data_IF_987102557545
#
_entry.id   IF_987102557545
#
_cell.length_a   1.000
_cell.length_b   1.000
_cell.length_c   1.000
_cell.angle_alpha   90.00
_cell.angle_beta   90.00
_cell.angle_gamma   90.00
#
_symmetry.space_group_name_H-M   'P 1'
#
loop_
_entity.id
_entity.type
_entity.pdbx_description
1 polymer ?
#
# COMPACT_ATOMS: atom_id res chain seq x y z
N UNK A 1 -14.11 2.86 -5.10
CA UNK A 1 -15.46 3.30 -4.47
C UNK A 1 -15.26 4.92 -4.20
N UNK A 2 -15.28 5.60 -4.20
CA UNK A 2 -15.32 7.00 -3.38
C UNK A 2 -16.86 7.37 -2.46
N UNK A 3 -16.05 7.57 -0.78
CA UNK A 3 -17.22 7.99 0.00
C UNK A 3 -16.50 9.09 0.95
N UNK A 4 -17.47 9.97 0.79
CA UNK A 4 -17.14 11.29 1.49
C UNK A 4 -17.98 11.69 2.84
N UNK A 5 -16.72 10.99 3.74
CA UNK A 5 -16.55 10.52 5.43
C UNK A 5 -16.74 11.77 5.95
N UNK A 6 -16.96 12.73 6.47
CA UNK A 6 -16.87 13.91 6.89
C UNK A 6 -15.64 14.16 7.71
N UNK A 7 -16.07 14.00 9.48
CA UNK A 7 -15.10 14.48 11.02
C UNK A 7 -14.34 12.79 10.81
N UNK A 8 -14.48 11.98 10.32
CA UNK A 8 -13.55 10.86 10.61
C UNK A 8 -12.67 10.59 10.13
N UNK A 9 -11.88 11.43 9.66
CA UNK A 9 -10.31 11.32 8.67
C UNK A 9 -9.42 10.06 9.24
N UNK A 10 -9.01 10.17 10.67
CA UNK A 10 -8.47 9.22 11.16
C UNK A 10 -8.68 8.12 11.33
N UNK A 11 -9.88 7.56 11.34
CA UNK A 11 -10.26 6.27 11.04
C UNK A 11 -10.09 5.49 9.82
N UNK A 12 -10.62 6.69 8.62
CA UNK A 12 -10.91 6.11 7.78
C UNK A 12 -9.52 5.92 6.93
N UNK A 13 -8.54 6.71 7.64
CA UNK A 13 -6.98 6.29 7.01
C UNK A 13 -6.25 4.84 7.31
N UNK A 14 -6.81 4.48 8.39
CA UNK A 14 -6.08 3.21 8.89
C UNK A 14 -7.28 2.23 8.14
N UNK A 15 -8.16 2.49 7.71
CA UNK A 15 -9.26 1.38 7.38
C UNK A 15 -8.89 1.26 5.80
N UNK A 16 -8.54 2.15 5.13
CA UNK A 16 -7.87 2.43 3.95
C UNK A 16 -6.38 1.62 3.73
N UNK A 17 -5.43 2.08 4.84
CA UNK A 17 -4.33 1.60 5.04
C UNK A 17 -4.43 -0.08 4.76
N UNK A 18 -5.36 -0.72 5.98
CA UNK A 18 -5.20 -2.08 6.02
C UNK A 18 -5.62 -2.71 4.79
N UNK A 19 -6.61 -2.18 4.20
CA UNK A 19 -6.98 -2.53 2.51
C UNK A 19 -5.83 -2.51 1.75
N UNK A 20 -5.53 -1.39 1.22
CA UNK A 20 -4.27 -1.39 0.26
C UNK A 20 -3.07 -1.97 0.87
N UNK A 21 -2.27 -1.84 1.90
CA UNK A 21 -1.56 -2.89 2.18
C UNK A 21 -1.55 -4.55 1.98
N UNK A 22 -2.78 -4.60 2.00
CA UNK A 22 -3.02 -6.38 1.87
C UNK A 22 -3.26 -6.09 0.36
N UNK A 23 -3.79 -5.34 -0.30
CA UNK A 23 -4.07 -5.45 -1.28
C UNK A 23 -2.29 -5.55 -2.44
N UNK A 24 -1.45 -4.49 -1.87
CA UNK A 24 -0.36 -4.37 -2.19
C UNK A 24 0.43 -5.82 -2.39
N UNK A 25 0.36 -6.87 -0.90
CA UNK A 25 1.19 -7.60 -0.58
C UNK A 25 0.46 -8.83 -2.00
N UNK A 26 -0.86 -9.31 -2.33
CA UNK A 26 -1.18 -9.98 -3.14
C UNK A 26 -1.05 -9.29 -4.30
N UNK A 27 -0.74 -8.08 -4.42
CA UNK A 27 0.15 -7.70 -5.71
C UNK A 27 1.40 -7.98 -6.30
N UNK A 28 2.46 -8.42 -5.00
CA UNK A 28 3.39 -9.10 -5.31
C UNK A 28 3.27 -10.54 -5.72
N UNK A 29 2.06 -11.79 -5.37
CA UNK A 29 1.97 -12.69 -5.67
C UNK A 29 1.56 -12.90 -7.29
N UNK A 30 0.57 -11.46 -7.43
CA UNK A 30 -0.04 -11.81 -9.35
C UNK A 30 1.09 -11.21 -10.24
N UNK A 31 2.37 -10.58 -9.92
CA UNK A 31 2.74 -10.16 -10.45
C UNK A 31 4.15 -11.13 -11.02
N UNK A 32 4.41 -11.93 -9.82
CA UNK A 32 5.21 -13.48 -10.28
C UNK A 32 4.58 -14.27 -10.81
N UNK A 33 3.26 -14.96 -10.50
CA UNK A 33 2.48 -15.64 -11.43
C UNK A 33 1.93 -15.44 -12.64
N UNK A 34 2.34 -14.24 -12.84
CA UNK A 34 1.81 -13.42 -14.54
C UNK A 34 2.86 -13.47 -15.28
N UNK A 35 4.19 -13.93 -14.65
CA UNK A 35 5.41 -13.76 -15.38
C UNK A 35 6.77 -15.06 -14.71
N UNK A 36 5.68 -16.00 -15.18
CA UNK A 36 6.46 -17.63 -14.55
C UNK A 36 8.08 -17.63 -15.42
N UNK A 37 8.49 -16.63 -16.15
CA UNK A 37 10.53 -16.23 -16.83
C UNK A 37 10.51 -15.07 -15.60
N UNK A 38 10.78 -14.48 -15.13
CA UNK A 38 11.10 -13.50 -14.25
C UNK A 38 11.93 -13.54 -14.13
N UNK A 39 13.05 -12.91 -13.85
CA UNK A 39 14.61 -12.75 -13.50
C UNK A 39 14.46 -13.12 -11.78
N UNK A 40 15.77 -13.97 -11.37
CA UNK A 40 15.59 -14.22 -9.84
C UNK A 40 15.85 -12.77 -9.01
N UNK A 41 15.98 -12.28 -9.59
CA UNK A 41 16.17 -10.53 -8.73
C UNK A 41 14.83 -10.15 -8.18
N UNK A 42 13.92 -9.78 -9.42
CA UNK A 42 12.88 -9.49 -9.15
C UNK A 42 11.99 -10.32 -8.12
N UNK A 43 11.88 -11.60 -8.63
CA UNK A 43 11.07 -12.81 -7.67
C UNK A 43 12.12 -12.82 -6.13
N UNK A 44 12.75 -12.21 -6.05
CA UNK A 44 13.66 -12.75 -4.66
C UNK A 44 13.24 -11.00 -4.09
N UNK A 45 12.94 -9.86 -4.58
CA UNK A 45 12.36 -8.83 -4.35
C UNK A 45 11.05 -8.52 -3.70
N UNK A 46 10.24 -9.19 -4.95
CA UNK A 46 8.73 -9.25 -4.75
C UNK A 46 8.40 -10.05 -3.32
N UNK A 47 9.30 -11.43 -3.15
CA UNK A 47 9.16 -11.78 -1.79
C UNK A 47 9.25 -11.29 -1.04
N UNK A 48 10.45 -10.57 -0.90
CA UNK A 48 11.23 -9.28 0.36
C UNK A 48 9.66 -8.05 0.38
N UNK A 49 9.10 -7.88 -0.77
CA UNK A 49 7.78 -6.63 -1.04
C UNK A 49 6.94 -7.62 0.03
N UNK A 50 6.15 -8.81 -0.07
CA UNK A 50 5.55 -9.34 0.18
C UNK A 50 5.27 -9.31 1.52
N UNK A 51 6.32 -9.69 2.27
CA UNK A 51 7.10 -9.78 3.86
C UNK A 51 6.90 -8.44 4.54
N UNK A 52 7.49 -7.35 3.86
CA UNK A 52 7.39 -5.79 4.69
C UNK A 52 5.90 -5.57 4.34
N UNK A 53 4.87 -5.59 3.32
CA UNK A 53 3.85 -5.24 3.28
C UNK A 53 3.03 -6.11 4.23
N UNK A 54 3.30 -7.11 4.31
CA UNK A 54 2.31 -7.81 5.00
C UNK A 54 2.85 -7.54 6.23
N UNK A 55 3.88 -7.56 6.95
CA UNK A 55 3.87 -6.45 8.26
C UNK A 55 3.43 -5.49 8.23
N UNK A 56 3.45 -4.38 7.49
CA UNK A 56 2.70 -3.18 7.76
C UNK A 56 1.52 -3.29 8.24
N UNK A 57 0.72 -4.11 7.29
CA UNK A 57 -0.49 -4.68 7.65
C UNK A 57 -0.93 -4.94 8.68
N UNK A 58 -0.10 -5.64 9.25
CA UNK A 58 -0.12 -6.37 10.51
C UNK A 58 0.17 -5.62 11.60
N UNK A 59 0.88 -4.54 11.23
CA UNK A 59 0.99 -3.21 12.45
C UNK A 59 -0.06 -2.14 12.26
N UNK A 60 -0.41 -1.85 10.92
CA UNK A 60 -2.00 -1.27 11.11
C UNK A 60 -3.38 -1.98 11.45
N UNK A 61 -3.27 -3.65 11.25
CA UNK A 61 -4.49 -3.88 12.23
C UNK A 61 -4.71 -3.87 13.77
N UNK A 62 -3.58 -3.41 14.21
CA UNK A 62 -3.36 -3.71 15.44
C UNK A 62 -3.78 -1.93 16.11
N UNK A 63 -3.37 -1.43 15.26
CA UNK A 63 -4.02 0.22 15.20
C UNK A 63 -5.65 0.46 15.46
N UNK A 64 -6.30 -0.65 14.25
CA UNK A 64 -7.55 -0.82 13.96
C UNK A 64 -8.19 -1.10 15.25
N UNK A 65 -7.87 -2.16 16.05
CA UNK A 65 -8.14 -2.85 16.98
C UNK A 65 -8.15 -1.63 17.69
N UNK A 66 -7.13 -1.30 18.28
CA UNK A 66 -6.64 -0.13 19.53
C UNK A 66 -7.24 0.79 19.66
N UNK A 67 -8.03 1.11 18.46
CA UNK A 67 -8.84 2.45 17.79
C UNK A 67 -10.37 2.08 18.40
N UNK A 68 -10.76 0.82 17.74
CA UNK A 68 -11.79 0.11 18.19
C UNK A 68 -12.04 0.48 19.69
N UNK A 69 -11.33 -0.28 20.45
CA UNK A 69 -11.56 -0.50 21.50
C UNK A 69 -11.67 0.36 22.93
N UNK A 70 -11.24 2.01 22.13
CA UNK A 70 -11.03 2.67 22.74
C UNK A 70 -12.11 3.64 22.21
N UNK A 71 -13.59 3.16 21.69
CA UNK A 71 -14.81 3.54 21.41
C UNK A 71 -14.71 4.57 20.55
N UNK A 72 -13.94 4.78 19.40
CA UNK A 72 -13.14 5.51 18.27
C UNK A 72 -12.69 7.41 19.43
N UNK A 73 -12.37 7.14 20.51
CA UNK A 73 -12.03 8.17 21.28
C UNK A 73 -10.23 8.24 21.02
N UNK A 74 -10.04 8.83 20.10
CA UNK A 74 -8.11 9.28 20.12
C UNK A 74 -7.56 9.92 20.73
N UNK A 75 -6.67 9.39 21.77
CA UNK A 75 -6.10 10.15 23.11
C UNK A 75 -5.20 10.95 21.56
N UNK A 76 -4.82 11.93 21.90
CA UNK A 76 -4.16 12.85 21.42
C UNK A 76 -2.60 12.17 20.62
N UNK A 77 -2.08 11.28 21.90
CA UNK A 77 -0.77 10.40 21.42
C UNK A 77 -1.39 9.45 20.32
N UNK A 78 -2.23 8.47 20.77
CA UNK A 78 -2.69 7.53 20.06
C UNK A 78 -2.69 8.25 18.36
N UNK A 79 -3.75 9.63 18.30
CA UNK A 79 -3.36 10.74 17.09
C UNK A 79 -2.77 10.33 16.24
N UNK A 80 -1.43 10.81 17.00
CA UNK A 80 -0.08 11.07 16.65
C UNK A 80 0.45 10.02 16.06
N UNK A 81 0.76 8.72 16.70
CA UNK A 81 1.08 7.69 16.42
C UNK A 81 0.15 7.15 14.96
N UNK A 82 -1.09 7.29 14.95
CA UNK A 82 -1.75 6.79 13.50
C UNK A 82 -0.77 7.78 12.30
N UNK A 83 -1.05 9.34 12.82
CA UNK A 83 -0.12 10.05 11.34
C UNK A 83 1.17 9.75 11.12
N UNK A 84 1.97 9.20 12.44
CA UNK A 84 3.17 8.42 12.05
C UNK A 84 3.24 7.80 11.15
N UNK A 85 2.00 6.63 11.53
CA UNK A 85 2.11 4.95 10.70
C UNK A 85 1.40 5.20 9.51
N UNK A 86 0.93 6.27 9.02
CA UNK A 86 -0.06 6.82 7.29
C UNK A 86 0.96 7.09 6.87
N UNK A 87 2.39 7.88 7.51
CA UNK A 87 3.41 8.84 7.00
C UNK A 87 4.23 7.53 6.28
N UNK A 88 4.16 6.37 7.25
CA UNK A 88 5.31 5.39 6.74
C UNK A 88 4.25 4.66 5.73
N UNK A 89 3.06 4.41 5.97
CA UNK A 89 2.72 3.64 4.55
C UNK A 89 2.58 4.14 3.47
N UNK A 90 1.91 5.62 3.55
CA UNK A 90 2.41 6.45 1.91
C UNK A 90 3.87 6.21 1.30
N UNK A 91 4.81 6.62 2.15
CA UNK A 91 6.44 6.24 1.59
C UNK A 91 6.74 4.57 1.43
N UNK A 92 6.14 3.88 1.57
CA UNK A 92 5.99 2.64 1.66
C UNK A 92 5.51 2.36 0.17
N UNK A 93 3.95 2.56 0.16
CA UNK A 93 3.53 2.66 -1.27
C UNK A 93 3.89 3.50 -2.61
N UNK A 94 4.58 4.53 -2.10
CA UNK A 94 6.08 5.10 -3.25
C UNK A 94 6.64 4.42 -3.51
N UNK A 95 7.43 3.74 -3.05
CA UNK A 95 8.63 2.93 -3.00
C UNK A 95 7.98 1.79 -3.51
N UNK A 96 7.37 0.75 -3.39
CA UNK A 96 6.57 -0.09 -3.97
C UNK A 96 6.03 0.35 -5.66
N UNK A 97 5.77 1.25 -5.34
CA UNK A 97 4.93 1.87 -7.34
C UNK A 97 6.42 1.96 -7.98
N UNK A 98 7.67 2.71 -7.28
CA UNK A 98 8.83 2.92 -8.65
C UNK A 98 9.08 1.46 -8.53
N UNK A 99 9.32 0.64 -7.50
CA UNK A 99 9.58 -0.59 -7.80
C UNK A 99 9.12 -1.41 -9.21
N UNK A 100 7.39 -1.50 -9.43
CA UNK A 100 6.31 -2.45 -9.82
C UNK A 100 7.29 -1.42 -11.35
N UNK A 101 7.29 -0.02 -11.24
CA UNK A 101 7.54 1.04 -12.92
C UNK A 101 8.82 0.36 -13.50
N UNK A 102 10.44 0.35 -12.06
CA UNK A 102 11.37 -0.77 -12.76
C UNK A 102 11.33 -2.49 -12.69
N UNK A 103 10.14 -2.95 -12.60
CA UNK A 103 9.77 -4.09 -13.06
C UNK A 103 9.39 -4.33 -14.58
N UNK A 104 8.31 -3.42 -14.59
CA UNK A 104 7.92 -2.74 -15.85
C UNK A 104 8.87 -2.56 -17.36
N UNK A 105 9.21 -1.70 -16.67
CA UNK A 105 10.54 -0.95 -17.30
C UNK A 105 11.41 -1.81 -18.00
N UNK A 106 12.32 -2.35 -16.87
CA UNK A 106 13.28 -3.68 -16.84
C UNK A 106 13.48 -5.08 -16.99
N UNK A 107 12.40 -5.31 -16.86
CA UNK A 107 12.34 -6.93 -16.82
C UNK A 107 12.14 -7.23 -18.29
N UNK A 108 13.22 -7.98 -18.90
CA UNK A 108 12.77 -9.04 -20.10
C UNK A 108 11.58 -9.80 -19.97
N UNK A 109 11.52 -10.58 -18.93
CA UNK A 109 9.74 -11.07 -18.56
C UNK A 109 9.02 -10.14 -19.32
N UNK A 110 8.91 -9.07 -18.74
CA UNK A 110 7.81 -7.69 -18.82
C UNK A 110 7.75 -7.15 -20.43
N UNK A 111 9.60 -7.02 -20.80
CA UNK A 111 9.53 -6.34 -22.02
C UNK A 111 8.45 -6.76 -23.11
N UNK A 112 8.22 -8.01 -23.28
CA UNK A 112 7.58 -9.05 -24.28
C UNK A 112 5.89 -9.06 -24.14
N UNK A 113 5.63 -8.88 -22.64
CA UNK A 113 4.25 -9.10 -22.34
C UNK A 113 3.42 -8.37 -22.03
N UNK A 114 2.82 -7.67 -23.30
CA UNK A 114 1.75 -6.87 -22.85
C UNK A 114 0.83 -6.89 -21.70
N UNK A 115 0.08 -8.22 -21.00
CA UNK A 115 -0.59 -8.74 -20.15
C UNK A 115 -0.42 -8.11 -19.00
N UNK A 116 1.26 -8.38 -18.54
CA UNK A 116 1.99 -8.10 -17.86
C UNK A 116 2.07 -7.13 -17.61
N UNK A 117 2.17 -5.97 -18.66
CA UNK A 117 2.60 -4.22 -18.22
C UNK A 117 0.93 -3.66 -17.68
N UNK A 118 0.10 -4.20 -19.29
CA UNK A 118 -1.09 -3.98 -18.02
C UNK A 118 -1.78 -3.73 -16.71
N UNK A 119 -1.31 -5.00 -16.64
CA UNK A 119 -1.75 -5.38 -14.83
C UNK A 119 -0.82 -4.66 -13.96
N UNK A 120 0.85 -4.56 -14.43
CA UNK A 120 1.69 -3.86 -13.55
C UNK A 120 0.80 -2.31 -13.20
N UNK A 121 0.69 -1.83 -14.49
CA UNK A 121 0.10 -0.44 -14.92
C UNK A 121 -1.11 -0.38 -13.51
N UNK A 122 -2.01 -1.00 -13.35
CA UNK A 122 -3.25 -1.00 -13.49
C UNK A 122 -2.84 -1.24 -11.34
N UNK A 123 -2.15 -1.63 -10.97
CA UNK A 123 -1.30 -2.24 -9.48
C UNK A 123 -0.65 -0.60 -9.49
N UNK A 124 0.05 -0.51 -10.24
CA UNK A 124 -0.01 1.45 -10.00
C UNK A 124 -0.95 2.39 -9.37
N UNK A 125 -1.87 2.33 -10.86
CA UNK A 125 -3.25 2.98 -10.04
C UNK A 125 -3.64 2.63 -9.33
N UNK A 126 -3.82 1.71 -8.59
CA UNK A 126 -4.30 1.33 -7.45
C UNK A 126 -3.54 1.94 -5.72
N UNK A 127 -1.94 1.55 -5.70
CA UNK A 127 -1.10 2.25 -4.96
C UNK A 127 -1.42 3.75 -5.24
N UNK A 128 -1.59 4.44 -6.32
CA UNK A 128 -1.54 5.53 -6.54
C UNK A 128 -2.53 6.37 -6.19
N UNK A 129 -4.35 5.44 -5.54
CA UNK A 129 -5.37 5.85 -5.38
C UNK A 129 -5.09 6.23 -3.89
N UNK A 130 -4.09 5.14 -2.87
CA UNK A 130 -3.98 4.92 -1.52
C UNK A 130 -2.98 6.73 -1.24
N UNK A 131 -2.20 6.49 -2.20
CA UNK A 131 -1.33 8.11 -1.74
C UNK A 131 -1.57 8.79 -2.17
N UNK A 132 -2.43 9.22 -2.93
CA UNK A 132 -3.73 10.14 -2.55
C UNK A 132 -4.27 10.50 -1.87
N UNK A 133 -4.96 9.20 -1.02
CA UNK A 133 -5.53 9.76 0.44
C UNK A 133 -4.63 9.93 1.23
N UNK A 134 -4.04 9.26 1.75
CA UNK A 134 -2.77 9.14 2.76
C UNK A 134 -1.95 10.50 2.65
N UNK A 135 -1.74 11.09 1.55
CA UNK A 135 -0.86 12.85 1.33
C UNK A 135 -2.32 14.17 1.75
N UNK A 136 -3.78 13.77 1.25
CA UNK A 136 -4.84 14.64 1.63
C UNK A 136 -4.80 14.89 3.34
N UNK A 137 -5.10 13.32 4.15
CA UNK A 137 -5.03 13.14 5.65
C UNK A 137 -3.95 13.90 6.19
N UNK A 138 -2.18 13.72 5.93
CA UNK A 138 -1.47 14.74 6.48
C UNK A 138 -1.23 16.02 5.66
N UNK A 139 -2.03 16.03 4.57
CA UNK A 139 -1.74 17.96 4.27
C UNK A 139 -2.48 18.47 4.95
N UNK A 140 -4.01 18.00 5.31
CA UNK A 140 -4.68 19.17 6.08
C UNK A 140 -4.44 19.19 7.52
N UNK A 141 -3.18 18.53 7.97
CA UNK A 141 -2.83 18.97 9.06
C UNK A 141 -1.42 20.21 9.37
N UNK A 142 -1.18 20.68 8.13
CA UNK A 142 -0.29 21.47 7.64
C UNK A 142 -0.85 22.86 7.52
#
# INVERSE_FOLDING_TARGET
>A
MQFYYGSQMPLRVLDEAEFWKEQEAEHTVVMRELMSNLEQEYVDALKQWEEVLNTTHQHVRRYVESVTRSNNQLSPQLYQQVLELVSFCLQESVAFTQFCRKVKTESKAAAGNQTAKVVIDHIIDESEYFIGIAQTILYEQN
#
